data_IF_837361250783
#
_entry.id   IF_837361250783
#
_cell.length_a   1.000
_cell.length_b   1.000
_cell.length_c   1.000
_cell.angle_alpha   90.00
_cell.angle_beta   90.00
_cell.angle_gamma   90.00
#
_symmetry.space_group_name_H-M   'P 1'
#
loop_
_entity.id
_entity.type
_entity.pdbx_description
1 polymer ?
#
# COMPACT_ATOMS: atom_id res chain seq x y z
N UNK A 1 -10.50 -42.09 -49.12
CA UNK A 1 -9.88 -42.08 -47.71
C UNK A 1 -10.06 -40.47 -47.41
N UNK A 2 -11.57 -39.77 -47.12
CA UNK A 2 -11.67 -38.76 -47.63
C UNK A 2 -13.35 -38.51 -46.31
N UNK A 3 -13.65 -39.29 -45.66
CA UNK A 3 -14.90 -39.11 -45.01
C UNK A 3 -14.52 -39.29 -43.54
N UNK A 4 -13.68 -40.21 -43.31
CA UNK A 4 -13.31 -39.74 -41.97
C UNK A 4 -12.84 -39.13 -40.97
N UNK A 5 -11.82 -37.71 -41.44
CA UNK A 5 -11.66 -37.09 -40.99
C UNK A 5 -12.67 -36.05 -40.89
N UNK A 6 -13.59 -35.62 -41.44
CA UNK A 6 -15.04 -34.95 -41.48
C UNK A 6 -15.71 -35.15 -40.33
N UNK A 7 -15.77 -36.79 -40.26
CA UNK A 7 -16.47 -37.05 -39.16
C UNK A 7 -16.35 -36.83 -37.35
N UNK A 8 -14.57 -36.65 -37.43
CA UNK A 8 -14.04 -36.45 -36.41
C UNK A 8 -13.73 -35.08 -36.28
N UNK A 9 -13.92 -34.09 -37.15
CA UNK A 9 -14.24 -32.58 -36.64
C UNK A 9 -15.61 -32.32 -36.37
N UNK A 10 -17.06 -33.19 -36.58
CA UNK A 10 -18.13 -32.72 -36.15
C UNK A 10 -18.40 -33.22 -34.87
N UNK A 11 -17.87 -34.29 -34.76
CA UNK A 11 -17.51 -34.64 -33.28
C UNK A 11 -16.85 -33.84 -32.12
N UNK A 12 -15.60 -33.36 -32.57
CA UNK A 12 -14.95 -32.70 -31.74
C UNK A 12 -15.88 -30.86 -31.75
N UNK A 13 -16.58 -30.41 -32.46
CA UNK A 13 -17.44 -29.36 -32.40
C UNK A 13 -18.62 -29.87 -31.23
N UNK A 14 -19.10 -31.23 -31.65
CA UNK A 14 -20.44 -31.47 -30.35
C UNK A 14 -19.77 -31.54 -28.57
N UNK A 15 -18.15 -31.62 -28.76
CA UNK A 15 -17.64 -32.06 -27.81
C UNK A 15 -17.41 -31.51 -26.26
N UNK A 16 -17.92 -29.87 -26.56
CA UNK A 16 -18.01 -28.91 -25.14
C UNK A 16 -16.15 -28.42 -25.45
N UNK A 17 -15.31 -28.98 -26.46
CA UNK A 17 -13.76 -28.48 -26.40
C UNK A 17 -14.17 -27.50 -26.83
N UNK A 18 -14.15 -26.82 -27.89
CA UNK A 18 -14.11 -25.62 -28.65
C UNK A 18 -15.26 -24.66 -28.06
N UNK A 19 -16.10 -24.20 -26.90
CA UNK A 19 -16.83 -23.68 -25.70
C UNK A 19 -15.54 -23.59 -24.77
N UNK A 20 -14.25 -24.55 -24.17
CA UNK A 20 -13.74 -24.39 -23.29
C UNK A 20 -12.75 -23.45 -23.81
N UNK A 21 -12.59 -23.96 -24.99
CA UNK A 21 -11.21 -23.10 -25.77
C UNK A 21 -11.18 -22.03 -25.40
N UNK A 22 -12.89 -21.35 -26.21
CA UNK A 22 -13.32 -20.23 -26.36
C UNK A 22 -13.13 -19.57 -25.16
N UNK A 23 -13.72 -19.86 -23.91
CA UNK A 23 -14.12 -19.48 -22.72
C UNK A 23 -12.36 -19.25 -21.93
N UNK A 24 -11.62 -20.44 -22.52
CA UNK A 24 -10.07 -20.12 -21.74
C UNK A 24 -9.74 -19.05 -22.48
N UNK A 25 -9.89 -18.35 -23.81
CA UNK A 25 -8.94 -17.57 -24.77
C UNK A 25 -9.51 -16.29 -23.70
N UNK A 26 -10.93 -16.17 -23.86
CA UNK A 26 -11.97 -14.91 -22.98
C UNK A 26 -10.99 -14.64 -21.98
N UNK A 27 -10.89 -15.64 -20.79
CA UNK A 27 -10.26 -15.32 -19.64
C UNK A 27 -9.10 -14.91 -19.56
N UNK A 28 -8.34 -15.73 -20.50
CA UNK A 28 -7.04 -14.71 -20.75
C UNK A 28 -6.63 -13.33 -20.90
N UNK A 29 -7.48 -12.87 -22.11
CA UNK A 29 -7.55 -11.94 -22.49
C UNK A 29 -8.15 -10.59 -21.33
N UNK A 30 -9.39 -10.96 -20.33
CA UNK A 30 -9.34 -10.65 -19.07
C UNK A 30 -8.21 -10.79 -18.06
N UNK A 31 -7.48 -11.34 -17.62
CA UNK A 31 -6.24 -11.79 -16.84
C UNK A 31 -5.60 -10.53 -17.25
N UNK A 32 -4.79 -10.94 -18.97
CA UNK A 32 -4.22 -9.87 -19.76
C UNK A 32 -4.70 -8.52 -19.46
N UNK A 33 -5.85 -8.24 -19.70
CA UNK A 33 -6.48 -6.90 -19.41
C UNK A 33 -6.50 -5.91 -17.94
N UNK A 34 -6.61 -6.73 -16.94
CA UNK A 34 -6.27 -6.50 -15.85
C UNK A 34 -5.18 -6.12 -15.56
N UNK A 35 -3.94 -7.23 -15.86
CA UNK A 35 -2.74 -7.28 -15.68
C UNK A 35 -1.61 -6.01 -16.11
N UNK A 36 -2.30 -5.50 -17.63
CA UNK A 36 -2.20 -4.38 -18.31
C UNK A 36 -2.63 -2.98 -17.41
N UNK A 37 -3.67 -2.36 -17.04
CA UNK A 37 -4.25 -1.49 -16.27
C UNK A 37 -3.57 -1.02 -15.29
N UNK A 38 -3.29 -2.23 -14.29
CA UNK A 38 -2.16 -2.44 -13.05
C UNK A 38 -0.62 -1.99 -13.80
N UNK A 39 -0.41 -2.31 -14.62
CA UNK A 39 0.79 -2.23 -14.73
C UNK A 39 1.12 -0.86 -15.32
N UNK A 40 0.18 -0.16 -16.22
CA UNK A 40 0.24 0.86 -16.69
C UNK A 40 0.83 2.02 -16.33
N UNK A 41 0.59 2.51 -14.57
CA UNK A 41 0.72 3.22 -14.43
C UNK A 41 2.65 3.31 -13.88
N UNK A 42 2.63 1.87 -13.76
CA UNK A 42 4.10 1.98 -13.47
C UNK A 42 5.35 2.06 -14.95
N UNK A 43 4.63 1.40 -15.57
CA UNK A 43 5.30 1.49 -17.30
C UNK A 43 5.66 2.99 -17.35
N UNK A 44 4.38 4.04 -17.37
CA UNK A 44 4.52 5.50 -17.41
C UNK A 44 5.26 5.97 -16.63
N UNK A 45 5.55 5.56 -15.38
CA UNK A 45 6.25 6.35 -14.20
C UNK A 45 8.19 5.83 -14.84
N UNK A 46 8.25 4.41 -15.00
CA UNK A 46 9.66 4.21 -15.60
C UNK A 46 10.04 4.91 -16.79
N UNK A 47 9.19 5.25 -18.00
CA UNK A 47 9.49 5.75 -18.95
C UNK A 47 9.55 7.57 -18.66
N UNK A 48 8.72 7.96 -18.17
CA UNK A 48 9.34 9.57 -17.12
C UNK A 48 10.58 9.60 -16.27
N UNK A 49 11.02 8.45 -15.87
CA UNK A 49 12.07 8.36 -15.30
C UNK A 49 13.76 8.52 -16.05
N UNK A 50 13.40 8.20 -17.40
CA UNK A 50 14.06 8.62 -18.30
C UNK A 50 14.07 9.87 -19.73
N UNK A 51 13.11 10.60 -19.21
CA UNK A 51 12.69 11.81 -19.81
C UNK A 51 13.90 12.66 -19.14
N UNK A 52 13.63 13.65 -20.58
CA UNK A 52 14.40 14.67 -19.88
C UNK A 52 13.39 15.94 -19.42
N UNK A 53 13.83 16.78 -18.50
CA UNK A 53 12.51 17.58 -17.84
C UNK A 53 11.89 18.41 -19.12
N UNK A 54 11.99 18.96 -20.35
CA UNK A 54 11.92 19.38 -21.31
C UNK A 54 10.52 18.54 -21.61
N UNK A 55 10.97 16.69 -22.34
CA UNK A 55 9.81 15.62 -22.54
C UNK A 55 8.59 16.09 -21.61
N UNK A 56 9.16 16.23 -20.34
CA UNK A 56 7.67 16.04 -19.20
C UNK A 56 6.92 17.25 -19.22
N UNK A 57 6.73 17.95 -19.92
CA UNK A 57 6.47 19.36 -20.68
C UNK A 57 5.40 19.32 -21.77
N UNK A 58 5.98 18.15 -22.57
CA UNK A 58 4.88 18.23 -24.05
C UNK A 58 3.75 17.44 -24.01
N UNK A 59 2.85 17.94 -23.98
CA UNK A 59 2.30 17.49 -24.07
C UNK A 59 1.63 16.04 -25.31
N UNK A 60 2.10 15.54 -26.12
CA UNK A 60 2.68 15.10 -27.09
C UNK A 60 3.85 13.73 -26.82
N UNK A 61 4.52 14.29 -25.96
CA UNK A 61 5.21 12.83 -25.04
C UNK A 61 4.69 12.35 -24.18
N UNK A 62 3.65 11.23 -24.28
CA UNK A 62 3.04 10.45 -23.19
C UNK A 62 4.04 9.20 -22.90
N UNK A 63 4.32 8.38 -23.63
CA UNK A 63 5.08 7.23 -23.62
C UNK A 63 6.41 6.88 -23.58
N UNK A 64 7.23 7.01 -25.00
CA UNK A 64 8.54 6.94 -25.46
C UNK A 64 8.89 8.29 -25.29
N UNK A 65 10.00 8.48 -24.40
CA UNK A 65 10.57 9.56 -24.36
C UNK A 65 11.50 9.99 -25.97
N UNK A 66 11.42 11.43 -26.21
CA UNK A 66 12.37 11.61 -27.06
C UNK A 66 13.95 11.78 -27.28
N UNK A 67 13.98 11.74 -25.93
CA UNK A 67 15.41 12.05 -25.38
C UNK A 67 15.77 10.67 -24.47
N UNK A 68 16.86 10.22 -24.55
CA UNK A 68 17.08 9.04 -23.20
C UNK A 68 17.98 9.73 -22.48
N UNK A 69 17.37 9.90 -21.17
CA UNK A 69 18.43 11.06 -20.46
C UNK A 69 18.88 9.53 -19.20
N UNK A 70 19.56 9.20 -19.19
CA UNK A 70 20.27 8.05 -18.08
C UNK A 70 21.00 9.11 -16.88
N UNK A 71 21.34 10.27 -17.25
CA UNK A 71 22.37 11.22 -16.29
C UNK A 71 21.11 11.54 -15.14
N UNK A 72 19.84 11.47 -15.14
CA UNK A 72 18.72 11.56 -14.19
C UNK A 72 18.86 10.51 -13.05
N UNK A 73 19.85 9.42 -13.25
CA UNK A 73 19.75 8.46 -11.94
C UNK A 73 20.92 9.46 -10.85
N UNK A 74 22.30 9.30 -11.39
CA UNK A 74 23.08 9.69 -10.76
C UNK A 74 23.05 11.55 -10.58
N UNK A 75 22.53 12.55 -11.18
CA UNK A 75 22.28 13.40 -10.57
C UNK A 75 21.39 13.69 -9.63
N UNK A 76 20.12 13.02 -9.44
CA UNK A 76 18.91 12.35 -8.53
C UNK A 76 19.62 12.20 -6.89
N UNK A 77 20.94 10.91 -7.87
CA UNK A 77 21.51 10.28 -5.94
C UNK A 77 22.10 11.71 -5.55
N UNK A 78 22.72 12.24 -5.98
CA UNK A 78 23.48 13.56 -5.60
C UNK A 78 23.11 14.88 -4.86
N UNK A 79 21.92 15.04 -5.58
CA UNK A 79 20.85 16.44 -5.23
C UNK A 79 19.94 15.95 -3.61
N UNK A 80 19.33 14.37 -4.45
CA UNK A 80 18.68 13.96 -3.01
C UNK A 80 18.85 13.87 -1.76
N UNK A 81 20.85 13.57 -1.71
CA UNK A 81 21.22 12.46 -0.88
C UNK A 81 20.56 11.03 -0.56
N UNK A 82 20.05 10.83 -1.57
CA UNK A 82 18.87 9.13 -1.84
C UNK A 82 19.40 7.88 -0.98
N UNK A 83 20.68 8.09 -0.98
CA UNK A 83 21.27 6.57 -0.07
C UNK A 83 20.92 7.02 2.07
N UNK A 84 21.32 7.89 2.15
CA UNK A 84 20.77 8.46 3.42
C UNK A 84 18.81 8.81 3.65
N UNK A 85 18.27 9.26 2.73
CA UNK A 85 16.92 9.42 2.44
C UNK A 85 16.38 7.89 2.93
N UNK A 86 16.90 7.11 2.06
CA UNK A 86 16.46 5.53 1.56
C UNK A 86 16.44 4.48 2.86
N UNK A 87 18.16 5.08 3.73
CA UNK A 87 18.51 4.29 5.17
C UNK A 87 17.32 4.55 5.77
N UNK A 88 17.06 5.93 5.97
CA UNK A 88 15.86 6.61 7.05
C UNK A 88 14.88 6.00 6.73
N UNK A 89 13.78 6.12 6.07
CA UNK A 89 12.70 5.44 5.42
C UNK A 89 12.71 4.10 5.52
N UNK A 90 13.66 3.49 5.36
CA UNK A 90 13.99 1.83 5.77
C UNK A 90 13.86 1.92 7.47
N UNK A 91 14.85 2.10 7.76
CA UNK A 91 14.82 2.30 9.50
C UNK A 91 13.54 2.27 9.92
N UNK A 92 13.17 3.71 9.70
CA UNK A 92 11.62 4.26 10.63
C UNK A 92 10.28 3.22 10.33
N UNK A 93 10.69 2.75 8.75
CA UNK A 93 9.14 2.09 8.43
C UNK A 93 9.60 0.79 8.93
N UNK A 94 10.52 -0.03 9.34
CA UNK A 94 11.02 -1.15 10.08
C UNK A 94 10.36 -1.11 11.37
N UNK A 95 10.98 -0.33 12.22
CA UNK A 95 10.85 -0.12 13.39
C UNK A 95 9.09 0.12 13.94
N UNK A 96 8.82 1.12 13.58
CA UNK A 96 7.41 1.58 13.53
C UNK A 96 6.38 0.53 12.77
N UNK A 97 6.56 -0.36 11.63
CA UNK A 97 5.52 -1.59 11.41
C UNK A 97 6.14 -2.43 12.45
N UNK A 98 6.89 -2.59 13.04
CA UNK A 98 7.06 -4.19 14.00
C UNK A 98 6.62 -3.63 15.61
N UNK A 99 6.73 -2.42 16.08
CA UNK A 99 5.85 -2.07 17.34
C UNK A 99 4.18 -1.99 17.11
N UNK A 100 4.10 -1.46 16.12
CA UNK A 100 2.51 -1.36 15.55
C UNK A 100 2.17 -2.79 15.11
N UNK A 101 2.72 -3.66 14.93
CA UNK A 101 2.10 -5.06 14.96
C UNK A 101 2.09 -5.38 16.08
N UNK A 102 3.35 -5.81 16.83
CA UNK A 102 3.19 -5.90 18.04
C UNK A 102 1.80 -5.38 19.34
N UNK A 103 2.27 -4.18 19.31
CA UNK A 103 0.76 -3.45 19.82
C UNK A 103 -0.61 -3.63 19.44
N UNK A 104 -0.62 -3.38 18.16
CA UNK A 104 -1.97 -4.19 17.81
C UNK A 104 -2.64 -5.23 17.89
N UNK A 105 -1.79 -6.70 17.50
CA UNK A 105 -1.94 -7.66 18.07
C UNK A 105 -2.04 -8.20 19.42
N UNK A 106 -1.58 -7.29 20.51
CA UNK A 106 -1.89 -7.58 21.69
C UNK A 106 -3.45 -7.45 22.09
N UNK A 107 -3.38 -5.74 21.53
CA UNK A 107 -5.07 -5.30 21.72
C UNK A 107 -6.00 -6.31 21.13
N UNK A 108 -5.44 -6.73 20.01
CA UNK A 108 -6.48 -7.80 19.19
C UNK A 108 -6.82 -9.31 20.09
N UNK A 109 -5.62 -9.44 20.48
CA UNK A 109 -5.24 -10.60 21.40
C UNK A 109 -6.63 -10.76 23.02
N UNK A 110 -6.12 -9.74 23.62
CA UNK A 110 -7.29 -8.51 24.29
C UNK A 110 -8.64 -8.91 24.01
N UNK A 111 -8.52 -7.83 23.14
CA UNK A 111 -10.23 -8.16 22.45
C UNK A 111 -10.73 -9.56 22.03
N UNK A 112 -9.71 -10.75 21.77
CA UNK A 112 -10.34 -12.01 21.20
C UNK A 112 -10.78 -13.06 22.70
N UNK A 113 -9.94 -12.60 23.20
CA UNK A 113 -9.80 -13.77 24.43
C UNK A 113 -10.29 -13.64 25.86
N UNK A 114 -10.34 -12.21 25.76
CA UNK A 114 -10.33 -11.76 27.26
C UNK A 114 -12.18 -11.57 27.44
N UNK A 115 -13.34 -11.71 28.41
CA UNK A 115 -14.66 -11.06 28.23
C UNK A 115 -14.30 -10.26 29.36
N UNK A 116 -14.19 -8.44 29.02
CA UNK A 116 -14.34 -7.26 30.05
C UNK A 116 -15.46 -6.54 30.13
N UNK A 117 -16.06 -5.76 31.25
CA UNK A 117 -16.74 -4.91 31.39
C UNK A 117 -16.87 -3.67 30.22
N UNK A 118 -17.36 -3.59 29.03
CA UNK A 118 -17.24 -2.55 28.05
C UNK A 118 -16.86 -3.01 26.88
N UNK A 119 -16.42 -3.95 26.92
CA UNK A 119 -15.65 -5.09 25.20
C UNK A 119 -16.13 -4.07 24.26
N UNK A 120 -17.72 -4.41 23.84
CA UNK A 120 -18.43 -4.26 23.04
C UNK A 120 -17.96 -2.60 22.56
N UNK A 121 -18.24 -1.85 23.91
CA UNK A 121 -18.16 0.26 23.27
C UNK A 121 -16.67 0.36 22.81
N UNK A 122 -15.68 -0.49 23.73
CA UNK A 122 -14.27 0.03 22.95
C UNK A 122 -13.89 -0.86 21.59
N UNK A 123 -14.49 -1.30 21.26
CA UNK A 123 -14.43 -2.23 19.78
C UNK A 123 -15.41 -1.46 19.38
N UNK A 124 -16.62 -0.77 19.53
CA UNK A 124 -16.93 0.21 18.73
C UNK A 124 -15.77 1.53 18.45
N UNK A 125 -15.40 1.95 19.51
CA UNK A 125 -14.72 2.86 19.04
C UNK A 125 -13.34 2.45 18.49
N UNK A 126 -12.81 0.97 18.27
CA UNK A 126 -11.76 0.98 17.07
C UNK A 126 -12.62 0.65 16.28
N UNK A 127 -13.88 0.35 15.62
CA UNK A 127 -14.55 0.47 14.17
C UNK A 127 -14.53 1.77 13.94
N UNK A 128 -15.04 2.85 14.40
CA UNK A 128 -15.11 4.36 13.77
C UNK A 128 -13.62 4.95 13.64
N UNK A 129 -12.59 4.38 14.33
CA UNK A 129 -11.42 4.82 14.45
C UNK A 129 -10.69 4.38 13.31
N UNK A 130 -11.00 3.36 12.64
CA UNK A 130 -10.92 2.99 10.81
C UNK A 130 -11.41 3.11 9.68
N UNK A 131 -12.93 4.25 10.29
CA UNK A 131 -13.58 4.56 9.30
C UNK A 131 -13.39 6.14 9.02
N UNK A 132 -12.45 6.64 9.47
CA UNK A 132 -12.19 7.61 9.88
C UNK A 132 -10.73 8.13 8.97
N UNK A 133 -10.72 9.00 8.25
CA UNK A 133 -10.02 9.04 6.94
C UNK A 133 -8.88 9.50 7.47
N UNK A 134 -7.55 9.33 7.00
CA UNK A 134 -6.07 9.45 7.80
C UNK A 134 -5.75 11.29 7.73
N UNK A 135 -6.53 11.67 6.08
CA UNK A 135 -6.15 13.13 6.17
C UNK A 135 -6.70 14.05 7.14
N UNK A 136 -7.66 13.71 7.79
CA UNK A 136 -8.34 14.62 8.88
C UNK A 136 -7.85 14.77 9.75
N UNK A 137 -6.77 13.91 10.19
CA UNK A 137 -6.38 12.89 11.50
C UNK A 137 -5.09 14.10 11.63
N UNK A 138 -4.21 14.38 10.07
CA UNK A 138 -3.00 15.26 10.33
C UNK A 138 -2.94 16.45 10.99
N UNK A 139 -3.78 16.98 10.66
CA UNK A 139 -3.44 18.76 11.46
C UNK A 139 -3.75 18.46 12.85
N UNK A 140 -4.92 18.02 13.31
CA UNK A 140 -4.70 17.65 14.83
C UNK A 140 -3.15 17.26 15.78
N UNK A 141 -3.10 15.91 15.34
CA UNK A 141 -2.08 15.19 15.39
C UNK A 141 -0.68 16.09 15.24
N UNK A 142 -0.66 16.69 14.44
CA UNK A 142 0.67 17.75 14.39
C UNK A 142 0.33 18.77 15.48
N UNK A 143 -0.38 19.48 15.69
CA UNK A 143 -0.56 20.06 16.81
C UNK A 143 -0.10 19.58 18.23
N UNK A 144 -1.13 18.55 18.09
CA UNK A 144 -0.55 17.69 19.78
C UNK A 144 0.51 17.31 19.80
N UNK A 145 1.38 17.41 18.69
CA UNK A 145 3.03 16.70 18.99
C UNK A 145 3.33 18.34 18.95
N UNK A 146 3.56 19.17 18.55
CA UNK A 146 4.05 20.27 18.76
C UNK A 146 4.31 21.13 19.80
N UNK A 147 2.79 21.14 20.55
CA UNK A 147 2.54 21.19 21.57
C UNK A 147 3.16 20.26 22.68
N UNK A 148 3.46 18.77 22.45
CA UNK A 148 3.69 17.74 23.12
C UNK A 148 5.09 17.98 24.46
N UNK A 149 4.73 18.23 25.97
CA UNK A 149 5.97 18.26 26.27
C UNK A 149 5.49 17.16 27.62
N UNK A 150 6.82 15.84 27.56
CA UNK A 150 6.66 14.77 28.37
C UNK A 150 7.19 15.52 29.85
N UNK A 151 5.55 15.45 30.97
CA UNK A 151 5.86 15.99 32.12
C UNK A 151 7.09 17.00 32.37
N UNK A 152 6.95 18.29 31.75
CA UNK A 152 8.09 19.05 31.73
C UNK A 152 9.19 19.39 31.28
N UNK A 153 9.49 17.78 31.22
CA UNK A 153 10.99 17.63 30.96
C UNK A 153 11.54 17.79 29.38
N UNK A 154 11.18 17.59 28.31
CA UNK A 154 11.20 18.13 26.68
C UNK A 154 10.98 19.53 26.67
N UNK A 155 11.85 20.41 25.87
CA UNK A 155 11.67 21.36 25.31
C UNK A 155 9.80 21.22 23.86
N UNK A 156 8.64 21.87 24.13
CA UNK A 156 8.00 22.26 23.55
C UNK A 156 8.82 22.17 22.23
N UNK A 157 7.99 21.65 20.95
CA UNK A 157 8.69 21.35 19.23
C UNK A 157 9.71 19.94 19.20
N UNK A 158 10.54 19.34 20.36
CA UNK A 158 11.08 18.21 20.50
C UNK A 158 10.75 16.73 19.64
N UNK A 159 9.33 17.07 19.83
CA UNK A 159 9.02 15.32 18.94
C UNK A 159 8.94 15.99 17.79
N UNK A 160 8.80 16.81 17.06
CA UNK A 160 8.13 17.00 15.50
C UNK A 160 9.60 17.15 15.04
N UNK A 161 9.22 16.38 13.47
CA UNK A 161 10.69 16.16 12.52
C UNK A 161 11.40 14.97 13.29
N UNK A 162 11.26 14.33 14.35
CA UNK A 162 11.37 12.80 14.74
C UNK A 162 10.79 11.81 14.64
N UNK A 163 11.50 10.50 14.98
CA UNK A 163 11.00 9.03 14.85
C UNK A 163 9.82 8.93 16.27
N UNK A 164 10.06 9.80 16.94
CA UNK A 164 9.39 10.08 18.23
C UNK A 164 7.97 9.61 18.33
N UNK A 165 7.19 10.88 17.92
CA UNK A 165 5.79 10.49 17.27
C UNK A 165 5.00 9.64 16.44
N UNK A 166 5.82 8.76 15.73
CA UNK A 166 5.24 7.69 15.10
C UNK A 166 5.89 6.66 15.81
N UNK A 167 6.06 6.14 16.76
CA UNK A 167 6.44 5.05 17.96
C UNK A 167 5.27 5.45 18.86
N UNK A 168 5.52 6.50 19.32
CA UNK A 168 4.68 6.57 20.33
C UNK A 168 3.40 6.26 20.04
N UNK A 169 2.39 6.67 18.68
CA UNK A 169 1.42 5.85 17.56
C UNK A 169 1.71 5.14 17.65
N UNK A 170 2.20 4.17 17.77
CA UNK A 170 2.77 2.84 16.94
C UNK A 170 2.49 1.75 18.27
N UNK A 171 2.85 2.22 19.35
CA UNK A 171 3.73 1.62 20.68
C UNK A 171 1.68 2.07 21.74
N UNK A 172 1.33 3.23 21.74
CA UNK A 172 -0.29 3.16 21.94
C UNK A 172 -1.31 2.80 21.03
N UNK A 173 -1.23 1.63 19.71
CA UNK A 173 -2.00 1.55 18.92
C UNK A 173 -2.69 2.42 18.80
N UNK A 174 -2.92 3.35 18.34
CA UNK A 174 -2.91 4.62 18.36
C UNK A 174 -2.87 5.71 16.80
N UNK A 175 -2.41 4.99 15.78
CA UNK A 175 -2.49 5.53 15.02
C UNK A 175 -3.39 5.49 13.53
N UNK A 176 -3.74 5.81 12.54
CA UNK A 176 -4.52 6.13 11.83
C UNK A 176 -5.23 4.76 10.76
N UNK A 177 -4.04 3.87 10.89
CA UNK A 177 -4.61 2.16 10.32
C UNK A 177 -4.99 1.33 11.95
N UNK A 178 -4.56 1.75 12.98
CA UNK A 178 -4.63 0.56 13.87
C UNK A 178 -6.34 -0.33 14.02
N UNK A 179 -7.27 0.82 13.90
CA UNK A 179 -8.51 -0.26 13.80
C UNK A 179 -8.53 -1.36 13.07
N UNK A 180 -7.72 -0.99 11.78
CA UNK A 180 -8.17 -2.65 11.13
C UNK A 180 -6.79 -3.36 11.04
N UNK A 181 -5.83 -3.36 11.50
CA UNK A 181 -4.93 -4.04 12.23
C UNK A 181 -5.63 -4.83 13.68
N UNK A 182 -6.19 -3.87 14.55
CA UNK A 182 -7.08 -4.93 15.46
C UNK A 182 -8.03 -5.31 15.44
N UNK A 183 -8.54 -5.21 14.39
CA UNK A 183 -10.15 -5.99 13.86
C UNK A 183 -9.20 -7.18 13.53
N UNK A 184 -7.97 -7.04 11.94
CA UNK A 184 -7.86 -8.12 11.64
C UNK A 184 -6.98 -8.76 12.41
N UNK A 185 -6.47 -8.50 13.57
CA UNK A 185 -5.75 -9.53 14.38
C UNK A 185 -6.81 -10.15 15.76
N UNK A 186 -7.90 -9.39 15.78
CA UNK A 186 -8.71 -10.15 16.53
C UNK A 186 -9.48 -11.26 15.73
N UNK A 187 -9.86 -11.29 14.11
CA UNK A 187 -10.16 -12.27 13.82
C UNK A 187 -9.77 -13.74 13.49
N UNK A 188 -8.30 -13.54 13.51
CA UNK A 188 -7.03 -14.06 13.69
C UNK A 188 -7.22 -15.28 14.92
N UNK A 189 -7.03 -14.70 16.17
CA UNK A 189 -7.47 -14.98 17.24
C UNK A 189 -8.92 -15.71 17.95
N UNK A 190 -9.95 -15.37 17.15
CA UNK A 190 -11.31 -15.73 17.57
C UNK A 190 -11.45 -17.60 16.63
#
# INVERSE_FOLDING_TARGET
MTKSKRNKFIHFIKSGRLAKWVLGLAKAVFIIGICFTILYPLLTKFSMSLMDQRDLFDPMVKFIPNTLRLSNYPELIGYMKYWPALSNTLVLSTIVSVAQVISCSAVGYGFAKFNFKGKKLLFAGVIIAMILPPFISITPLYLNFKSFTLFGLLPPDTMVGNIGPFLALALTASAPRCGLYIFLARQFFR
#
